data_IF_675614932497
#
_entry.id   IF_675614932497
#
_cell.length_a   1.000
_cell.length_b   1.000
_cell.length_c   1.000
_cell.angle_alpha   90.00
_cell.angle_beta   90.00
_cell.angle_gamma   90.00
#
_symmetry.space_group_name_H-M   'P 1'
#
loop_
_entity.id
_entity.type
_entity.pdbx_description
1 polymer ?
#
# COMPACT_ATOMS: atom_id res chain seq x y z
N UNK A 1 -51.33 34.71 59.84
CA UNK A 1 -50.14 35.27 59.32
C UNK A 1 -48.91 33.97 58.19
N UNK A 2 -48.92 32.46 58.12
CA UNK A 2 -48.98 31.89 57.73
C UNK A 2 -49.31 31.66 55.95
N UNK A 3 -50.31 32.23 55.56
CA UNK A 3 -50.10 32.57 54.27
C UNK A 3 -49.68 33.59 53.55
N UNK A 4 -49.35 34.66 54.34
CA UNK A 4 -48.08 35.66 53.80
C UNK A 4 -46.98 35.43 53.42
N UNK A 5 -46.51 34.29 54.59
CA UNK A 5 -44.73 33.61 54.15
C UNK A 5 -44.90 32.91 53.18
N UNK A 6 -45.97 32.59 52.56
CA UNK A 6 -45.66 31.35 51.85
C UNK A 6 -46.15 32.63 50.22
N UNK A 7 -46.31 33.31 50.07
CA UNK A 7 -46.21 34.05 49.03
C UNK A 7 -44.98 34.90 48.63
N UNK A 8 -44.79 35.49 50.14
CA UNK A 8 -43.30 36.04 49.98
C UNK A 8 -42.56 35.02 49.54
N UNK A 9 -42.28 34.04 50.09
CA UNK A 9 -41.47 32.84 49.84
C UNK A 9 -41.60 32.87 48.21
N UNK A 10 -42.45 32.18 47.33
CA UNK A 10 -42.56 31.80 46.26
C UNK A 10 -42.45 33.19 45.50
N UNK A 11 -42.49 34.77 45.40
CA UNK A 11 -41.83 35.63 44.99
C UNK A 11 -40.72 35.30 44.75
N UNK A 12 -39.85 35.08 46.03
CA UNK A 12 -38.65 35.48 46.17
C UNK A 12 -37.95 34.24 45.61
N UNK A 13 -38.48 32.93 45.42
CA UNK A 13 -37.99 32.11 44.50
C UNK A 13 -37.90 32.17 43.06
N UNK A 14 -39.30 32.77 42.45
CA UNK A 14 -39.58 33.19 41.08
C UNK A 14 -38.64 34.57 40.74
N UNK A 15 -37.90 35.39 41.99
CA UNK A 15 -37.17 36.12 41.38
C UNK A 15 -35.72 35.86 41.33
N UNK A 16 -35.34 34.52 41.83
CA UNK A 16 -34.14 34.21 41.86
C UNK A 16 -34.07 33.22 40.74
N UNK A 17 -35.03 32.69 40.47
CA UNK A 17 -34.88 32.01 39.22
C UNK A 17 -34.83 32.84 37.60
N UNK A 18 -35.35 34.21 38.23
CA UNK A 18 -35.16 34.72 36.45
C UNK A 18 -34.05 35.76 36.64
N UNK A 19 -33.22 35.44 37.81
CA UNK A 19 -31.78 36.26 37.74
C UNK A 19 -30.99 35.14 37.58
N UNK A 20 -30.84 33.57 37.70
CA UNK A 20 -30.10 32.79 37.43
C UNK A 20 -30.43 32.70 35.95
N UNK A 21 -31.78 33.00 35.07
CA UNK A 21 -32.02 32.77 33.93
C UNK A 21 -31.30 34.06 33.08
N UNK A 22 -31.22 34.93 33.29
CA UNK A 22 -30.55 36.14 33.08
C UNK A 22 -28.88 35.91 33.08
N UNK A 23 -28.43 35.52 34.20
CA UNK A 23 -27.33 35.17 34.34
C UNK A 23 -26.10 34.50 32.99
N UNK A 24 -27.29 33.00 33.26
CA UNK A 24 -26.80 32.20 32.02
C UNK A 24 -26.97 32.79 30.43
N UNK A 25 -28.23 34.34 30.12
CA UNK A 25 -27.97 34.24 29.11
C UNK A 25 -27.01 35.31 28.54
N UNK A 26 -26.78 36.03 30.37
CA UNK A 26 -25.52 37.05 29.30
C UNK A 26 -24.02 35.80 29.67
N UNK A 27 -23.83 34.77 30.08
CA UNK A 27 -23.27 33.62 29.50
C UNK A 27 -22.59 33.71 28.60
N UNK A 28 -23.54 33.16 28.05
CA UNK A 28 -23.88 32.53 26.54
C UNK A 28 -23.80 33.30 25.27
N UNK A 29 -24.55 35.19 25.74
CA UNK A 29 -24.31 35.74 24.81
C UNK A 29 -22.68 36.20 24.99
N UNK A 30 -21.50 36.29 25.97
CA UNK A 30 -20.41 36.59 26.07
C UNK A 30 -19.58 35.91 25.51
N UNK A 31 -19.87 34.27 25.68
CA UNK A 31 -19.31 33.40 24.35
C UNK A 31 -19.89 33.67 23.46
N UNK A 32 -20.46 33.93 23.05
CA UNK A 32 -21.22 34.13 21.41
C UNK A 32 -20.01 35.02 20.94
N UNK A 33 -20.35 36.22 21.59
CA UNK A 33 -19.35 37.94 20.95
C UNK A 33 -17.64 36.97 20.72
N UNK A 34 -17.23 36.51 21.85
CA UNK A 34 -16.20 36.24 21.81
C UNK A 34 -15.91 35.26 20.38
N UNK A 35 -16.55 34.19 20.25
CA UNK A 35 -17.01 33.24 19.09
C UNK A 35 -16.43 34.18 17.82
N UNK A 36 -17.32 35.02 17.64
CA UNK A 36 -17.32 36.04 16.82
C UNK A 36 -16.40 36.90 16.42
N UNK A 37 -15.63 37.37 17.29
CA UNK A 37 -14.34 37.99 17.13
C UNK A 37 -13.41 37.07 16.70
N UNK A 38 -13.09 35.39 17.49
CA UNK A 38 -12.59 34.93 16.94
C UNK A 38 -12.38 34.15 15.21
N UNK A 39 -13.64 34.33 15.60
CA UNK A 39 -13.91 34.09 13.07
C UNK A 39 -13.67 35.14 12.78
N UNK A 40 -13.93 36.68 12.88
CA UNK A 40 -13.53 37.61 12.80
C UNK A 40 -12.34 37.83 12.30
N UNK A 41 -11.54 37.10 13.22
CA UNK A 41 -10.03 37.23 13.18
C UNK A 41 -9.09 36.53 12.00
N UNK A 42 -9.63 34.97 12.28
CA UNK A 42 -9.30 34.49 11.69
C UNK A 42 -9.79 34.47 9.97
N UNK A 43 -10.85 34.39 9.45
CA UNK A 43 -11.47 35.43 8.12
C UNK A 43 -10.33 36.33 7.83
N UNK A 44 -10.13 37.83 8.53
CA UNK A 44 -9.26 38.40 8.02
C UNK A 44 -7.50 37.72 7.71
N UNK A 45 -7.04 36.65 8.56
CA UNK A 45 -6.04 36.12 8.63
C UNK A 45 -6.10 35.24 7.26
N UNK A 46 -7.28 34.41 6.73
CA UNK A 46 -7.61 33.88 5.83
C UNK A 46 -7.14 34.56 4.41
N UNK A 47 -8.40 36.31 4.24
CA UNK A 47 -8.24 36.90 3.26
C UNK A 47 -6.72 37.27 2.79
N UNK A 48 -5.81 37.58 3.82
CA UNK A 48 -4.25 38.32 3.87
C UNK A 48 -3.16 36.68 2.96
N UNK A 49 -4.12 35.58 3.24
CA UNK A 49 -2.33 33.92 2.90
C UNK A 49 -3.07 33.37 1.93
N UNK A 50 -3.98 34.15 1.19
CA UNK A 50 -4.16 33.01 -0.42
C UNK A 50 -3.55 34.04 -1.40
N UNK A 51 -2.68 33.47 -2.20
CA UNK A 51 -2.10 33.90 -3.29
C UNK A 51 -3.27 33.23 -4.36
N UNK A 52 -3.84 34.67 -5.40
CA UNK A 52 -4.55 34.41 -6.65
C UNK A 52 -4.31 33.34 -7.13
N UNK A 53 -3.43 32.46 -7.33
CA UNK A 53 -3.21 30.73 -8.08
C UNK A 53 -4.02 29.56 -6.99
N UNK A 54 -4.61 30.03 -6.15
CA UNK A 54 -4.72 29.04 -4.94
C UNK A 54 -6.08 27.94 -5.26
N UNK A 55 -7.02 27.38 -4.33
CA UNK A 55 -7.57 26.19 -4.71
C UNK A 55 -8.80 26.32 -5.50
N UNK A 56 -9.86 25.50 -5.99
CA UNK A 56 -10.96 25.75 -6.41
C UNK A 56 -12.07 26.71 -5.65
N UNK A 57 -12.75 27.18 -6.26
CA UNK A 57 -14.10 28.08 -6.07
C UNK A 57 -14.76 27.33 -4.76
N UNK A 58 -14.89 25.82 -5.14
CA UNK A 58 -15.62 24.93 -3.75
C UNK A 58 -14.73 24.78 -2.76
N UNK A 59 -13.41 24.42 -3.07
CA UNK A 59 -12.75 24.95 -1.81
C UNK A 59 -12.54 26.06 -0.73
N UNK A 60 -12.08 27.03 -1.32
CA UNK A 60 -13.10 28.35 -0.75
C UNK A 60 -14.29 28.47 -0.03
N UNK A 61 -15.04 27.88 -0.68
CA UNK A 61 -16.19 28.16 -0.11
C UNK A 61 -16.70 26.90 0.46
N UNK A 62 -16.44 25.84 0.82
CA UNK A 62 -16.43 25.08 1.83
C UNK A 62 -15.45 25.39 3.16
N UNK A 63 -14.46 25.90 2.97
CA UNK A 63 -13.66 26.51 4.43
C UNK A 63 -14.28 27.58 4.95
N UNK A 64 -15.04 28.22 3.88
CA UNK A 64 -16.15 29.45 4.15
C UNK A 64 -17.18 28.99 5.45
N UNK A 65 -17.77 28.24 4.57
CA UNK A 65 -19.42 27.61 5.64
C UNK A 65 -18.98 26.56 6.61
N UNK A 66 -17.17 26.12 6.37
CA UNK A 66 -17.11 25.02 7.65
C UNK A 66 -17.18 25.40 8.97
N UNK A 67 -16.58 26.85 9.46
CA UNK A 67 -17.24 27.35 10.46
C UNK A 67 -18.36 27.89 11.00
N UNK A 68 -19.13 27.88 10.14
CA UNK A 68 -20.75 28.19 10.24
C UNK A 68 -21.55 27.14 10.96
N UNK A 69 -21.30 25.78 10.02
CA UNK A 69 -21.76 24.66 10.40
C UNK A 69 -20.99 23.62 11.90
N UNK A 70 -19.88 24.24 11.94
CA UNK A 70 -19.45 23.81 13.23
C UNK A 70 -19.17 24.61 14.58
N UNK A 71 -19.20 25.97 14.38
CA UNK A 71 -20.04 27.17 15.92
C UNK A 71 -21.29 27.01 15.45
N UNK A 72 -21.91 27.12 14.51
CA UNK A 72 -23.80 27.74 15.21
C UNK A 72 -24.52 26.50 15.30
N UNK A 73 -24.13 25.63 14.41
CA UNK A 73 -24.96 24.32 14.38
C UNK A 73 -24.62 23.39 15.83
N UNK A 74 -23.37 23.21 16.57
CA UNK A 74 -23.48 23.13 18.07
C UNK A 74 -23.58 23.99 18.79
N UNK A 75 -23.58 25.21 18.68
CA UNK A 75 -24.24 26.35 19.53
C UNK A 75 -25.64 26.46 19.50
N UNK A 76 -26.85 26.28 18.55
CA UNK A 76 -27.98 25.92 18.42
C UNK A 76 -28.32 24.65 19.30
N UNK A 77 -27.54 23.45 19.05
CA UNK A 77 -28.03 22.12 19.96
C UNK A 77 -27.42 22.39 21.28
N UNK A 78 -26.10 23.29 21.51
CA UNK A 78 -25.77 23.74 23.27
C UNK A 78 -27.58 24.08 23.80
N UNK A 79 -27.86 24.83 22.85
CA UNK A 79 -29.51 25.24 23.31
C UNK A 79 -30.61 24.37 24.12
N UNK A 80 -30.48 22.88 23.62
CA UNK A 80 -31.35 21.47 23.13
C UNK A 80 -31.18 20.91 24.25
N UNK A 81 -29.83 20.71 24.55
CA UNK A 81 -29.48 19.10 25.66
C UNK A 81 -28.35 19.53 26.28
N UNK A 82 -28.09 19.32 27.49
CA UNK A 82 -26.71 19.56 27.91
C UNK A 82 -25.95 17.77 28.03
N UNK A 83 -26.00 16.99 27.52
CA UNK A 83 -25.48 15.60 27.57
C UNK A 83 -25.12 15.64 26.03
N UNK A 84 -25.08 16.15 24.72
CA UNK A 84 -24.54 15.64 23.59
C UNK A 84 -23.18 16.36 23.39
N UNK A 85 -22.93 17.54 24.07
CA UNK A 85 -22.01 18.77 24.26
C UNK A 85 -20.34 17.63 23.94
N UNK A 86 -20.05 16.89 24.72
CA UNK A 86 -19.00 16.36 24.82
C UNK A 86 -18.96 15.17 23.55
N UNK A 87 -19.85 14.41 22.80
CA UNK A 87 -19.68 13.19 22.07
C UNK A 87 -19.73 14.20 20.64
N UNK A 88 -20.26 15.05 20.50
CA UNK A 88 -20.32 16.44 19.32
C UNK A 88 -19.79 16.53 19.21
N UNK A 89 -18.56 17.26 20.07
CA UNK A 89 -16.51 17.75 20.09
C UNK A 89 -16.20 17.07 19.33
N UNK A 90 -16.00 15.70 19.83
CA UNK A 90 -15.19 14.60 19.88
C UNK A 90 -15.20 13.68 18.50
N UNK A 91 -16.35 13.79 18.26
CA UNK A 91 -17.15 13.21 16.72
C UNK A 91 -16.44 14.60 15.50
N UNK A 92 -17.07 15.78 15.89
CA UNK A 92 -16.06 17.39 14.79
C UNK A 92 -14.65 17.03 14.81
N UNK A 93 -13.75 17.22 15.69
CA UNK A 93 -12.22 17.18 15.71
C UNK A 93 -11.97 15.80 15.26
N UNK A 94 -12.22 14.24 15.58
CA UNK A 94 -11.95 13.41 15.08
C UNK A 94 -12.10 13.30 13.34
N UNK A 95 -13.20 13.65 13.20
CA UNK A 95 -13.84 13.56 11.55
C UNK A 95 -13.15 14.30 10.86
N UNK A 96 -12.81 15.31 11.21
CA UNK A 96 -12.22 17.05 10.54
C UNK A 96 -11.13 16.92 10.29
N UNK A 97 -10.06 16.60 11.11
CA UNK A 97 -8.53 16.72 11.32
C UNK A 97 -8.28 15.89 9.81
N UNK A 98 -8.56 14.58 9.64
CA UNK A 98 -8.55 13.91 8.50
C UNK A 98 -9.20 14.47 6.93
N UNK A 99 -10.20 15.37 7.23
CA UNK A 99 -10.53 15.94 6.06
C UNK A 99 -10.64 17.21 5.64
N UNK A 100 -9.89 17.97 6.78
CA UNK A 100 -8.90 19.29 6.72
C UNK A 100 -7.47 18.77 5.85
N UNK A 101 -6.89 17.63 6.45
CA UNK A 101 -5.54 17.44 5.82
C UNK A 101 -5.74 16.76 4.22
N UNK A 102 -6.58 16.17 4.00
CA UNK A 102 -7.11 15.95 2.69
C UNK A 102 -7.41 16.74 1.74
N UNK A 103 -8.15 18.08 2.03
CA UNK A 103 -8.17 19.34 1.47
C UNK A 103 -6.83 19.94 1.11
N UNK A 104 -6.17 20.15 2.10
CA UNK A 104 -4.84 20.86 2.44
C UNK A 104 -3.88 20.16 1.29
N UNK A 105 -3.43 19.32 1.06
CA UNK A 105 -2.36 18.41 0.69
C UNK A 105 -2.87 18.18 -0.84
N UNK A 106 -3.89 19.42 -1.53
CA UNK A 106 -4.32 18.98 -2.85
C UNK A 106 -4.20 17.41 -3.39
N UNK A 107 -4.76 17.47 -4.94
CA UNK A 107 -4.34 16.21 -5.84
C UNK A 107 -3.34 16.29 -6.36
N UNK A 108 -1.82 15.45 -6.68
CA UNK A 108 -1.33 15.88 -7.04
C UNK A 108 -0.89 14.70 -8.59
N UNK A 109 -0.50 15.51 -9.28
CA UNK A 109 -0.24 14.45 -10.67
C UNK A 109 1.03 12.95 -10.36
N UNK A 110 0.68 12.23 -10.51
CA UNK A 110 1.51 10.83 -10.40
C UNK A 110 3.23 11.60 -10.46
N UNK A 111 3.90 12.30 -11.63
CA UNK A 111 4.95 13.20 -11.59
C UNK A 111 5.27 13.63 -10.31
N UNK A 112 4.63 14.33 -10.15
CA UNK A 112 4.66 15.92 -8.96
C UNK A 112 4.76 14.69 -7.74
N UNK A 113 3.94 13.62 -7.49
CA UNK A 113 4.27 12.82 -6.35
C UNK A 113 5.65 12.17 -6.62
N UNK A 114 6.02 11.46 -7.59
CA UNK A 114 7.23 10.48 -7.13
C UNK A 114 8.51 11.42 -7.04
N UNK A 115 8.53 12.65 -7.69
CA UNK A 115 9.71 13.53 -7.68
C UNK A 115 9.51 14.09 -6.25
N UNK A 116 8.77 13.93 -5.25
CA UNK A 116 8.82 14.41 -3.80
C UNK A 116 8.84 12.93 -2.72
N UNK A 117 7.79 11.75 -3.36
CA UNK A 117 8.79 10.63 -2.70
C UNK A 117 8.47 9.47 -3.49
N UNK A 118 10.05 9.45 -3.49
CA UNK A 118 10.70 8.23 -4.50
C UNK A 118 9.91 7.04 -4.07
N UNK A 119 9.43 6.21 -5.47
CA UNK A 119 8.97 5.14 -5.49
C UNK A 119 9.84 3.73 -5.60
N UNK A 120 11.20 3.62 -5.97
CA UNK A 120 12.20 3.10 -5.59
C UNK A 120 13.79 3.89 -5.18
N UNK A 121 14.56 2.55 -4.77
CA UNK A 121 15.31 3.25 -4.04
C UNK A 121 16.69 2.40 -4.25
N UNK A 122 17.91 3.12 -4.08
CA UNK A 122 18.82 1.69 -4.31
C UNK A 122 19.21 1.37 -2.53
N UNK A 123 19.46 0.06 -2.65
CA UNK A 123 20.06 -0.12 -1.42
C UNK A 123 21.51 -1.10 -1.45
N UNK A 124 22.59 -0.37 -1.21
CA UNK A 124 23.66 -1.50 -0.86
C UNK A 124 23.78 -2.14 0.17
N UNK A 125 23.78 -3.66 -0.12
CA UNK A 125 24.35 -4.59 0.69
C UNK A 125 25.39 -4.73 1.40
N UNK A 126 25.55 -5.25 2.80
CA UNK A 126 27.15 -5.23 3.24
C UNK A 126 28.00 -6.51 2.69
N UNK A 127 27.84 -6.95 1.43
CA UNK A 127 28.93 -7.05 0.28
C UNK A 127 29.19 -6.18 -0.87
N UNK A 128 28.73 -5.48 -0.86
CA UNK A 128 28.65 -3.79 -1.54
C UNK A 128 28.34 -3.65 -2.87
N UNK A 129 27.48 -4.91 -2.99
CA UNK A 129 26.59 -5.04 -3.95
C UNK A 129 25.13 -3.86 -3.94
N UNK A 130 24.99 -3.16 -4.95
CA UNK A 130 24.04 -2.03 -5.21
C UNK A 130 22.70 -3.03 -5.99
N UNK A 131 21.05 -3.18 -5.32
CA UNK A 131 20.34 -3.54 -5.90
C UNK A 131 18.92 -2.10 -5.70
N UNK A 132 18.76 -2.15 -7.24
CA UNK A 132 17.02 -1.10 -6.60
C UNK A 132 15.77 -2.13 -6.30
N UNK A 133 15.23 -1.47 -4.87
CA UNK A 133 13.98 -1.64 -4.20
C UNK A 133 13.09 -1.04 -4.00
N UNK A 134 11.69 -1.12 -4.65
CA UNK A 134 10.24 -0.78 -4.08
C UNK A 134 10.61 0.30 -2.86
N UNK A 135 10.29 1.39 -2.82
CA UNK A 135 9.80 1.80 -1.32
C UNK A 135 8.46 1.82 -1.20
N UNK A 136 8.31 2.00 0.23
CA UNK A 136 6.55 1.96 0.72
C UNK A 136 5.75 2.30 -0.09
N UNK A 137 6.01 3.46 -0.68
CA UNK A 137 5.24 4.68 -1.56
C UNK A 137 5.12 4.40 -2.69
N UNK A 138 5.89 3.73 -3.26
CA UNK A 138 5.79 2.43 -4.46
C UNK A 138 4.95 1.50 -4.38
N UNK A 139 5.17 0.93 -3.42
CA UNK A 139 4.30 -0.14 -3.01
C UNK A 139 3.01 -0.45 -2.89
N UNK A 140 2.05 1.23 -2.49
CA UNK A 140 0.80 1.58 -2.15
C UNK A 140 0.51 2.25 -3.39
N UNK A 141 1.76 2.80 -4.53
CA UNK A 141 1.52 3.37 -5.57
C UNK A 141 0.55 1.97 -6.65
N UNK A 142 1.24 1.61 -6.56
CA UNK A 142 1.08 -0.17 -7.66
C UNK A 142 -0.19 -0.85 -6.83
N UNK A 143 0.37 -1.38 -5.78
CA UNK A 143 -1.67 -1.39 -5.12
C UNK A 143 -2.62 -0.98 -5.34
N UNK A 144 -2.77 0.35 -5.01
CA UNK A 144 -3.62 1.11 -5.33
C UNK A 144 -4.04 1.00 -6.53
N UNK A 145 -3.10 1.80 -7.63
CA UNK A 145 -4.30 1.89 -8.74
C UNK A 145 -4.47 0.19 -9.13
N UNK A 146 -3.93 -0.79 -9.37
CA UNK A 146 -4.47 -2.01 -9.45
C UNK A 146 -5.71 -2.26 -8.90
N UNK A 147 -6.30 -1.76 -7.46
CA UNK A 147 -7.38 -2.36 -7.03
C UNK A 147 -8.46 -1.30 -7.48
N UNK A 148 -7.98 0.10 -7.77
CA UNK A 148 -8.74 1.23 -8.46
C UNK A 148 -9.24 0.42 -9.98
N UNK A 149 -8.71 0.04 -10.17
CA UNK A 149 -9.03 -1.05 -12.18
C UNK A 149 -9.62 -2.43 -11.53
N UNK A 150 -9.08 -3.21 -10.57
CA UNK A 150 -10.19 -4.14 -10.55
C UNK A 150 -11.53 -3.49 -9.69
N UNK A 151 -11.81 -3.28 -9.03
CA UNK A 151 -13.45 -2.56 -8.50
C UNK A 151 -13.76 -1.49 -9.34
N UNK A 152 -13.00 -0.77 -10.00
CA UNK A 152 -13.93 -0.33 -11.61
C UNK A 152 -14.87 -1.66 -11.98
N UNK A 153 -13.96 -2.46 -12.58
CA UNK A 153 -14.31 -3.77 -12.95
C UNK A 153 -15.26 -4.74 -12.41
N UNK A 154 -14.84 -4.78 -11.46
CA UNK A 154 -16.08 -5.45 -10.48
C UNK A 154 -17.65 -4.68 -10.16
N UNK A 155 -17.50 -3.59 -10.12
CA UNK A 155 -18.55 -2.60 -10.28
C UNK A 155 -19.39 -2.33 -11.85
N UNK A 156 -19.21 -2.93 -12.70
CA UNK A 156 -19.19 -3.18 -13.99
C UNK A 156 -18.89 -1.87 -15.10
N UNK A 157 -17.53 -0.96 -14.51
CA UNK A 157 -17.35 -0.09 -15.41
C UNK A 157 -15.72 -0.53 -15.76
N UNK A 158 -15.30 0.43 -16.62
CA UNK A 158 -13.87 0.51 -16.99
C UNK A 158 -13.96 1.66 -17.87
N UNK A 159 -12.38 2.13 -18.31
CA UNK A 159 -12.01 3.18 -18.31
C UNK A 159 -11.52 2.84 -20.43
N UNK A 160 -11.45 1.25 -20.46
CA UNK A 160 -10.96 0.95 -22.09
C UNK A 160 -9.67 1.08 -21.99
N UNK A 161 -8.82 1.42 -21.28
CA UNK A 161 -7.04 2.22 -21.67
C UNK A 161 -7.27 3.36 -21.99
N UNK A 162 -8.60 3.98 -22.34
CA UNK A 162 -7.94 5.76 -21.99
C UNK A 162 -8.06 6.68 -20.95
N UNK A 163 -7.35 6.64 -20.25
CA UNK A 163 -6.25 7.16 -19.19
C UNK A 163 -5.11 7.01 -19.40
N UNK A 164 -4.47 8.18 -19.02
CA UNK A 164 -3.04 8.57 -19.30
C UNK A 164 -2.15 8.71 -18.08
N UNK A 165 -1.04 8.93 -17.71
CA UNK A 165 -0.31 9.70 -16.87
C UNK A 165 -0.74 10.85 -16.30
N UNK A 166 -1.50 11.71 -16.83
CA UNK A 166 -2.14 12.69 -16.37
C UNK A 166 -3.20 12.68 -15.71
N UNK A 167 -3.94 11.52 -15.81
CA UNK A 167 -5.36 11.36 -15.28
C UNK A 167 -5.26 10.95 -13.78
N UNK A 168 -3.86 10.33 -13.20
CA UNK A 168 -3.55 9.68 -12.30
C UNK A 168 -3.21 10.69 -11.42
N UNK A 169 -4.04 10.42 -10.10
CA UNK A 169 -4.25 11.67 -9.00
C UNK A 169 -3.64 11.16 -7.74
N UNK A 170 -2.69 11.15 -6.77
CA UNK A 170 -2.41 10.91 -5.10
C UNK A 170 -2.80 12.00 -4.51
N UNK A 171 -3.35 11.42 -3.52
CA UNK A 171 -3.83 12.36 -2.18
C UNK A 171 -3.31 11.73 -0.96
N UNK A 172 -2.07 11.57 -0.59
CA UNK A 172 -1.50 10.95 0.50
C UNK A 172 -1.84 9.30 0.24
N UNK A 173 -1.76 8.80 0.60
CA UNK A 173 -1.95 7.19 0.80
C UNK A 173 -2.96 6.78 -0.61
N UNK A 174 -4.14 7.83 -1.04
CA UNK A 174 -5.21 7.71 -1.76
C UNK A 174 -4.66 7.51 -3.28
N UNK A 175 -5.22 6.61 -4.34
CA UNK A 175 -5.19 7.01 -5.44
C UNK A 175 -6.12 7.19 -6.09
N UNK A 176 -6.12 7.68 -7.28
CA UNK A 176 -7.66 8.10 -7.88
C UNK A 176 -7.40 8.38 -9.44
N UNK A 177 -8.01 7.49 -10.42
CA UNK A 177 -7.87 8.20 -11.77
C UNK A 177 -9.14 9.38 -11.91
N UNK A 178 -8.82 10.53 -12.31
CA UNK A 178 -9.27 11.67 -12.36
C UNK A 178 -10.63 11.15 -13.40
N UNK A 179 -10.50 10.48 -14.48
CA UNK A 179 -11.57 10.71 -15.19
C UNK A 179 -12.78 9.63 -15.02
N UNK A 180 -14.17 9.77 -15.62
CA UNK A 180 -14.85 8.85 -14.91
C UNK A 180 -14.76 7.32 -15.61
N UNK A 181 -15.09 6.09 -15.78
CA UNK A 181 -15.43 5.11 -16.19
C UNK A 181 -16.68 5.03 -16.91
N UNK A 182 -16.11 5.50 -18.41
CA UNK A 182 -17.81 4.89 -19.15
C UNK A 182 -18.02 3.90 -19.60
N UNK A 183 -17.02 3.05 -19.75
CA UNK A 183 -17.10 1.67 -20.70
C UNK A 183 -17.80 0.75 -19.83
N UNK A 184 -18.06 0.09 -20.48
CA UNK A 184 -19.07 -1.45 -19.96
C UNK A 184 -17.41 -2.12 -19.18
N UNK A 185 -17.49 -2.67 -17.94
CA UNK A 185 -16.48 -3.65 -17.08
C UNK A 185 -16.20 -5.15 -18.24
N UNK A 186 -16.28 -5.09 -18.88
CA UNK A 186 -15.94 -6.34 -19.91
C UNK A 186 -14.54 -6.77 -19.51
N UNK A 187 -14.09 -8.11 -19.48
CA UNK A 187 -12.66 -8.87 -19.26
C UNK A 187 -11.90 -7.93 -20.06
N UNK A 188 -12.17 -8.17 -21.45
CA UNK A 188 -11.28 -7.09 -22.59
C UNK A 188 -10.74 -6.07 -21.76
N UNK A 189 -12.32 -4.96 -21.96
CA UNK A 189 -11.59 -3.94 -21.28
C UNK A 189 -10.62 -3.52 -20.14
N UNK A 190 -10.88 -4.67 -19.28
CA UNK A 190 -10.31 -4.72 -17.85
C UNK A 190 -8.40 -5.24 -18.81
N UNK A 191 -8.18 -6.19 -19.20
CA UNK A 191 -7.05 -5.82 -19.85
C UNK A 191 -6.39 -4.55 -20.58
N UNK A 192 -7.36 -4.00 -21.38
CA UNK A 192 -6.70 -2.39 -22.01
C UNK A 192 -6.45 -1.89 -20.67
N UNK A 193 -7.26 -1.72 -19.67
CA UNK A 193 -6.76 -0.75 -18.57
C UNK A 193 -5.74 -0.77 -17.47
N UNK A 194 -5.67 -2.63 -17.50
CA UNK A 194 -4.08 -2.72 -16.70
C UNK A 194 -3.14 -3.09 -17.86
N UNK A 195 -3.40 -2.86 -19.14
CA UNK A 195 -2.18 -2.66 -19.90
C UNK A 195 -1.68 -1.25 -20.20
N UNK A 196 -2.42 -0.08 -20.39
CA UNK A 196 -2.73 1.21 -20.41
C UNK A 196 -1.27 1.17 -18.83
N UNK A 197 -2.44 0.89 -17.70
CA UNK A 197 -1.42 0.85 -16.34
C UNK A 197 -0.15 0.61 -16.53
N UNK A 198 -0.17 -0.33 -16.84
CA UNK A 198 1.81 -0.75 -16.52
C UNK A 198 2.30 -0.34 -17.48
N UNK A 199 1.95 0.44 -18.81
CA UNK A 199 2.91 1.27 -19.77
C UNK A 199 3.37 2.62 -19.05
N UNK A 200 2.20 3.49 -18.46
CA UNK A 200 2.10 4.73 -17.48
C UNK A 200 3.05 4.43 -16.40
N UNK A 201 3.07 3.15 -15.71
CA UNK A 201 3.52 3.16 -14.10
C UNK A 201 4.79 2.95 -14.78
N UNK A 202 5.74 2.12 -15.48
CA UNK A 202 6.50 1.36 -15.05
C UNK A 202 7.73 2.52 -15.77
N UNK A 203 7.88 3.81 -15.98
CA UNK A 203 8.90 4.77 -16.37
C UNK A 203 8.85 5.13 -15.05
N UNK A 204 7.85 5.18 -14.13
CA UNK A 204 8.69 6.26 -12.61
C UNK A 204 9.11 5.25 -12.03
N UNK A 205 9.35 4.02 -11.92
CA UNK A 205 10.45 2.68 -11.40
C UNK A 205 11.64 2.66 -12.11
N UNK A 206 12.10 3.59 -12.85
CA UNK A 206 13.02 3.47 -13.53
C UNK A 206 14.02 4.39 -12.79
N UNK A 207 15.08 3.74 -12.26
CA UNK A 207 16.35 4.26 -11.70
C UNK A 207 16.89 5.71 -12.67
N UNK A 208 17.04 6.49 -12.27
CA UNK A 208 17.68 7.47 -13.19
C UNK A 208 19.10 7.78 -12.84
N UNK A 209 20.28 7.21 -13.65
CA UNK A 209 21.75 7.48 -13.01
C UNK A 209 21.72 8.96 -12.96
N UNK A 210 21.00 10.16 -12.65
CA UNK A 210 21.62 11.73 -13.09
C UNK A 210 22.08 12.15 -11.47
N UNK A 211 22.22 10.94 -10.77
CA UNK A 211 22.61 11.84 -8.92
C UNK A 211 23.79 11.23 -9.15
N UNK A 212 25.05 12.10 -8.88
CA UNK A 212 26.12 11.52 -9.06
C UNK A 212 26.78 11.54 -7.68
N UNK A 213 26.33 10.44 -7.38
CA UNK A 213 26.94 9.86 -6.02
C UNK A 213 27.56 8.34 -6.33
N UNK A 214 28.83 8.10 -6.43
CA UNK A 214 29.95 6.35 -6.16
C UNK A 214 29.18 5.25 -6.93
N UNK A 215 30.17 5.12 -7.81
CA UNK A 215 31.04 4.21 -8.48
C UNK A 215 29.53 3.32 -9.02
N UNK A 216 28.25 3.54 -9.00
CA UNK A 216 27.51 2.68 -10.23
C UNK A 216 27.95 2.03 -11.27
N UNK A 217 28.64 1.89 -11.86
CA UNK A 217 28.85 1.24 -13.60
C UNK A 217 28.01 1.22 -14.42
N UNK A 218 27.74 2.01 -15.28
CA UNK A 218 26.33 2.32 -16.11
C UNK A 218 25.71 1.14 -16.03
N UNK A 219 24.55 1.16 -15.10
CA UNK A 219 23.42 -0.05 -14.73
C UNK A 219 22.71 0.73 -15.88
N UNK A 220 22.10 -0.03 -17.16
CA UNK A 220 20.56 0.70 -17.68
C UNK A 220 19.34 1.28 -16.59
N UNK A 221 19.21 2.11 -17.24
CA UNK A 221 17.96 2.51 -17.03
C UNK A 221 16.66 1.95 -16.71
N UNK A 222 16.87 0.64 -15.50
CA UNK A 222 15.62 -0.08 -15.25
C UNK A 222 15.46 -0.79 -14.35
N UNK A 223 14.01 -0.88 -14.26
CA UNK A 223 13.06 -0.73 -13.46
C UNK A 223 13.06 -1.68 -12.60
N UNK A 224 12.71 -1.91 -11.03
CA UNK A 224 12.62 -2.58 -9.71
C UNK A 224 11.81 -3.76 -10.27
N UNK A 225 12.88 -5.15 -10.15
CA UNK A 225 12.59 -6.17 -11.08
C UNK A 225 11.08 -7.05 -10.80
N UNK A 226 10.62 -7.15 -9.70
CA UNK A 226 9.13 -7.79 -9.55
C UNK A 226 8.38 -6.18 -9.94
N UNK A 227 8.60 -5.27 -10.16
CA UNK A 227 7.88 -4.18 -10.58
C UNK A 227 8.08 -4.47 -12.52
N UNK A 228 9.19 -4.74 -13.16
CA UNK A 228 9.12 -5.42 -14.46
C UNK A 228 8.71 -6.68 -14.70
N UNK A 229 8.38 -7.36 -13.57
CA UNK A 229 7.47 -9.23 -14.09
C UNK A 229 6.21 -8.48 -13.79
N UNK A 230 5.65 -7.12 -13.34
CA UNK A 230 4.33 -7.21 -13.06
C UNK A 230 4.09 -6.09 -14.41
N UNK A 231 5.01 -5.65 -14.99
CA UNK A 231 4.93 -4.79 -15.98
C UNK A 231 4.01 -5.66 -16.85
N UNK A 232 5.50 -6.90 -17.12
CA UNK A 232 5.05 -7.88 -18.37
C UNK A 232 3.96 -8.45 -17.84
N UNK A 233 3.20 -9.04 -16.78
CA UNK A 233 1.89 -9.51 -16.25
C UNK A 233 1.22 -8.67 -16.89
N UNK A 234 1.08 -7.26 -16.68
CA UNK A 234 -0.05 -6.51 -17.23
C UNK A 234 -0.16 -6.06 -18.67
N UNK A 235 1.01 -6.13 -19.57
CA UNK A 235 0.96 -5.54 -20.49
C UNK A 235 0.63 -6.89 -22.05
N UNK A 236 1.20 -8.29 -21.15
CA UNK A 236 0.90 -9.45 -21.91
C UNK A 236 0.81 -10.61 -20.87
N UNK A 237 -0.65 -10.51 -20.39
CA UNK A 237 -1.26 -11.61 -19.75
C UNK A 237 -1.16 -12.84 -20.14
N UNK A 238 -1.13 -13.95 -19.41
CA UNK A 238 -1.10 -15.15 -20.15
C UNK A 238 -2.44 -15.97 -19.97
N UNK A 239 -3.66 -14.46 -20.29
CA UNK A 239 -5.00 -14.74 -20.13
C UNK A 239 -5.69 -13.66 -21.58
N UNK A 240 -6.74 -13.68 -21.70
CA UNK A 240 -7.22 -13.49 -23.23
C UNK A 240 -8.79 -13.41 -22.83
N UNK A 241 -9.31 -11.88 -23.78
CA UNK A 241 -10.76 -11.68 -23.59
C UNK A 241 -11.84 -12.36 -23.62
N UNK A 242 -11.24 -13.53 -23.86
CA UNK A 242 -12.29 -15.13 -24.81
C UNK A 242 -11.99 -16.26 -23.58
N UNK A 243 -11.37 -15.95 -22.78
CA UNK A 243 -10.63 -16.93 -21.54
C UNK A 243 -11.73 -17.33 -20.43
N UNK A 244 -11.89 -18.66 -20.32
CA UNK A 244 -12.71 -18.92 -19.51
C UNK A 244 -13.10 -18.50 -17.78
N UNK A 245 -14.89 -17.81 -17.76
CA UNK A 245 -14.58 -17.44 -16.40
C UNK A 245 -14.20 -17.52 -15.33
N UNK A 246 -13.68 -19.14 -14.94
CA UNK A 246 -13.01 -19.22 -13.85
C UNK A 246 -11.59 -19.03 -14.03
N UNK A 247 -11.14 -18.65 -15.05
CA UNK A 247 -9.67 -18.20 -15.51
C UNK A 247 -9.75 -17.17 -15.23
N UNK A 248 -10.54 -16.07 -15.72
CA UNK A 248 -10.66 -14.59 -15.65
C UNK A 248 -10.43 -14.43 -14.11
N UNK A 249 -11.28 -14.99 -13.19
CA UNK A 249 -11.55 -14.81 -11.73
C UNK A 249 -10.35 -15.42 -10.90
N UNK A 250 -9.14 -16.63 -11.72
CA UNK A 250 -7.87 -16.60 -11.02
C UNK A 250 -7.20 -16.00 -11.35
N UNK A 251 -7.08 -15.22 -12.82
CA UNK A 251 -6.03 -14.12 -13.37
C UNK A 251 -6.46 -12.89 -11.79
N UNK A 252 -7.62 -12.70 -12.15
CA UNK A 252 -7.44 -11.34 -10.72
C UNK A 252 -7.22 -11.62 -9.44
N UNK A 253 -7.63 -13.15 -8.98
CA UNK A 253 -6.70 -13.20 -7.64
C UNK A 253 -5.26 -13.62 -7.77
N UNK A 254 -4.82 -13.87 -8.89
CA UNK A 254 -3.56 -13.31 -9.12
C UNK A 254 -2.47 -11.82 -9.05
N UNK A 255 -3.25 -11.23 -9.59
CA UNK A 255 -2.79 -9.42 -9.52
C UNK A 255 -3.35 -9.04 -8.45
N UNK A 256 -4.20 -9.43 -7.72
CA UNK A 256 -4.03 -9.25 -6.04
C UNK A 256 -3.03 -9.95 -5.21
N UNK A 257 -2.67 -10.77 -5.66
CA UNK A 257 -1.73 -11.81 -5.03
C UNK A 257 -0.61 -11.42 -5.65
N UNK A 258 -0.16 -10.34 -6.46
CA UNK A 258 1.38 -10.78 -7.27
C UNK A 258 2.53 -10.15 -6.15
N UNK A 259 3.73 -10.63 -6.79
CA UNK A 259 4.85 -10.21 -5.49
C UNK A 259 5.53 -8.82 -5.33
N UNK A 260 5.25 -8.30 -6.50
CA UNK A 260 5.40 -7.19 -6.54
C UNK A 260 4.64 -5.79 -5.38
N UNK A 261 3.59 -6.20 -5.10
CA UNK A 261 3.19 -5.64 -4.13
C UNK A 261 3.32 -5.89 -2.99
N UNK A 262 4.27 -6.76 -2.48
CA UNK A 262 4.95 -6.95 -1.06
C UNK A 262 5.97 -6.35 -0.76
N UNK A 263 6.49 -6.22 -0.18
CA UNK A 263 8.22 -5.38 0.47
C UNK A 263 8.79 -7.24 0.67
N UNK A 264 10.38 -6.56 0.09
CA UNK A 264 11.51 -8.00 0.42
C UNK A 264 11.07 -8.64 1.76
N UNK A 265 10.38 -8.05 3.00
CA UNK A 265 10.57 -9.25 4.26
C UNK A 265 9.31 -9.81 4.05
N UNK A 266 8.10 -9.40 3.75
CA UNK A 266 6.79 -9.79 3.42
C UNK A 266 7.09 -11.16 2.07
N UNK A 267 7.61 -10.81 1.20
CA UNK A 267 7.91 -11.88 0.09
C UNK A 267 9.26 -12.65 0.97
N UNK A 268 9.89 -13.06 1.68
CA UNK A 268 10.47 -13.81 2.70
C UNK A 268 9.64 -14.58 3.44
N UNK A 269 8.98 -13.78 4.14
CA UNK A 269 8.13 -14.42 5.17
C UNK A 269 6.84 -15.34 4.73
N UNK A 270 6.65 -14.83 3.29
CA UNK A 270 5.76 -15.52 2.86
C UNK A 270 6.42 -17.34 1.51
N UNK A 271 7.72 -16.89 1.73
CA UNK A 271 8.15 -17.89 0.89
C UNK A 271 8.64 -19.26 2.25
N UNK A 272 8.97 -18.53 3.47
CA UNK A 272 8.98 -19.08 4.49
C UNK A 272 7.59 -20.16 4.74
N UNK A 273 6.42 -19.47 5.02
CA UNK A 273 5.35 -20.03 5.28
C UNK A 273 4.91 -21.11 4.73
N UNK A 274 5.10 -20.95 3.16
CA UNK A 274 4.73 -21.67 2.31
C UNK A 274 5.66 -22.81 2.36
N UNK A 275 7.16 -22.70 2.81
CA UNK A 275 8.01 -24.10 2.91
C UNK A 275 7.34 -25.04 3.76
N UNK A 276 6.99 -23.78 5.14
CA UNK A 276 6.81 -24.84 6.28
C UNK A 276 5.20 -25.76 5.90
N UNK A 277 4.49 -25.30 5.10
CA UNK A 277 2.77 -25.59 4.61
C UNK A 277 3.45 -26.86 4.32
N UNK A 278 4.74 -27.03 2.74
CA UNK A 278 4.79 -27.81 1.80
C UNK A 278 5.60 -28.95 2.51
N UNK A 279 5.49 -29.02 3.74
CA UNK A 279 5.93 -29.93 5.05
C UNK A 279 4.98 -30.60 5.77
N UNK A 280 3.91 -29.66 6.04
CA UNK A 280 2.77 -30.60 6.07
C UNK A 280 1.55 -30.98 4.82
N UNK A 281 2.10 -30.44 3.94
CA UNK A 281 1.13 -30.98 2.51
C UNK A 281 1.04 -32.66 2.83
N UNK A 282 -0.04 -33.40 2.64
CA UNK A 282 -0.47 -34.64 2.18
C UNK A 282 0.54 -34.75 0.69
N UNK A 283 0.83 -36.41 0.70
CA UNK A 283 1.15 -36.46 -0.16
C UNK A 283 0.73 -36.64 -1.99
N UNK A 284 -0.32 -36.53 -1.85
CA UNK A 284 -1.00 -35.99 -3.55
C UNK A 284 -1.15 -34.54 -3.70
N UNK A 285 -1.14 -33.56 -2.51
CA UNK A 285 -1.16 -32.28 -2.73
C UNK A 285 0.27 -31.66 -3.30
N UNK A 286 1.07 -32.68 -2.37
CA UNK A 286 2.65 -32.07 -2.48
C UNK A 286 2.69 -32.67 -3.83
N UNK A 287 2.42 -34.14 -4.61
CA UNK A 287 3.05 -34.33 -5.66
C UNK A 287 2.11 -33.25 -7.14
N UNK A 288 1.39 -32.73 -6.94
CA UNK A 288 0.74 -31.63 -7.75
C UNK A 288 1.19 -30.53 -7.43
N UNK A 289 2.05 -30.09 -6.34
CA UNK A 289 2.77 -29.06 -6.20
C UNK A 289 4.12 -29.46 -6.86
N UNK A 290 4.38 -30.24 -6.71
CA UNK A 290 6.34 -30.62 -7.01
C UNK A 290 5.87 -30.50 -8.75
N UNK A 291 5.08 -31.28 -8.98
CA UNK A 291 4.95 -31.20 -10.79
C UNK A 291 4.63 -29.57 -11.73
N UNK A 292 4.23 -28.97 -10.29
CA UNK A 292 3.63 -27.50 -10.89
C UNK A 292 4.72 -26.64 -11.02
N UNK A 293 5.48 -27.36 -9.83
CA UNK A 293 7.00 -26.46 -10.07
C UNK A 293 8.09 -26.99 -11.29
N UNK A 294 8.17 -27.99 -11.47
CA UNK A 294 8.53 -28.75 -12.48
C UNK A 294 7.97 -27.84 -13.83
N UNK A 295 7.24 -27.53 -13.99
CA UNK A 295 6.54 -26.92 -14.99
C UNK A 295 7.28 -25.44 -15.29
N UNK A 296 7.49 -24.64 -14.59
CA UNK A 296 8.30 -23.55 -13.96
C UNK A 296 9.66 -23.47 -15.35
N UNK A 297 9.04 -22.61 -16.60
CA UNK A 297 10.36 -22.63 -17.26
C UNK A 297 11.37 -21.14 -16.57
N UNK A 298 12.58 -21.69 -16.11
CA UNK A 298 13.46 -20.61 -16.16
C UNK A 298 14.39 -20.50 -17.08
N UNK A 299 14.19 -19.08 -17.21
CA UNK A 299 14.93 -18.03 -18.68
C UNK A 299 16.13 -18.16 -18.53
N UNK A 300 16.47 -18.40 -17.46
CA UNK A 300 18.20 -18.23 -17.05
C UNK A 300 18.80 -19.98 -16.97
N UNK A 301 19.55 -20.12 -18.36
CA UNK A 301 20.38 -21.66 -19.06
C UNK A 301 20.88 -22.10 -17.20
N UNK A 302 21.28 -21.62 -16.54
CA UNK A 302 21.60 -21.87 -15.52
C UNK A 302 21.99 -21.06 -13.98
N UNK A 303 20.83 -21.09 -13.25
CA UNK A 303 20.25 -20.27 -11.97
C UNK A 303 21.02 -20.22 -11.27
N UNK A 304 22.40 -21.49 -10.90
CA UNK A 304 23.24 -21.29 -10.18
C UNK A 304 24.44 -20.51 -10.59
N UNK A 305 24.44 -20.30 -11.32
CA UNK A 305 25.72 -19.35 -11.83
C UNK A 305 25.42 -17.35 -11.48
N UNK A 306 24.08 -17.54 -11.10
CA UNK A 306 23.96 -16.12 -10.72
C UNK A 306 23.71 -16.44 -9.20
N UNK A 307 23.73 -17.37 -8.98
CA UNK A 307 23.74 -17.86 -7.03
C UNK A 307 25.28 -17.97 -6.93
N UNK A 308 25.82 -18.43 -7.24
CA UNK A 308 27.25 -17.64 -7.76
C UNK A 308 27.98 -16.47 -7.62
N UNK A 309 27.67 -15.72 -8.48
CA UNK A 309 27.93 -14.51 -8.36
C UNK A 309 27.59 -13.33 -6.56
N UNK A 310 26.74 -14.26 -6.01
CA UNK A 310 26.52 -13.55 -5.15
C UNK A 310 26.89 -14.37 -3.41
N UNK A 311 28.17 -13.58 -2.94
CA UNK A 311 28.81 -14.03 -1.63
C UNK A 311 27.66 -14.29 -0.24
N UNK A 312 26.30 -13.83 -0.40
CA UNK A 312 25.38 -14.99 0.27
C UNK A 312 24.91 -15.97 -0.35
N UNK A 313 24.50 -15.87 -1.35
CA UNK A 313 23.86 -17.15 -1.74
C UNK A 313 25.07 -18.37 -2.01
N UNK A 314 26.37 -17.54 -2.54
CA UNK A 314 27.30 -18.80 -2.86
C UNK A 314 27.49 -19.19 -2.07
N UNK A 315 27.50 -19.20 -0.22
CA UNK A 315 27.60 -20.12 0.67
C UNK A 315 27.15 -21.14 1.22
N UNK A 316 25.12 -20.88 0.59
CA UNK A 316 24.18 -21.95 0.68
C UNK A 316 24.09 -22.85 -0.42
N UNK A 317 24.69 -22.53 -1.95
CA UNK A 317 25.05 -23.02 -2.74
C UNK A 317 26.22 -24.08 -2.39
N UNK A 318 27.43 -23.44 -2.23
CA UNK A 318 28.42 -24.79 -2.04
C UNK A 318 28.59 -25.49 -0.32
N UNK A 319 27.08 -25.22 0.41
CA UNK A 319 26.69 -25.66 2.13
C UNK A 319 27.52 -27.09 2.02
N UNK A 320 27.22 -28.48 1.30
CA UNK A 320 27.95 -29.27 1.05
C UNK A 320 29.06 -29.81 1.22
N UNK A 321 30.46 -28.81 0.32
CA UNK A 321 31.64 -28.77 0.39
C UNK A 321 31.96 -28.92 1.94
N UNK A 322 31.44 -28.14 3.08
CA UNK A 322 31.80 -27.31 3.86
C UNK A 322 31.54 -28.74 5.13
N UNK A 323 30.23 -29.44 5.18
CA UNK A 323 30.03 -30.47 5.82
C UNK A 323 30.32 -31.78 5.44
N UNK A 324 31.34 -32.92 6.03
CA UNK A 324 32.07 -34.39 5.49
C UNK A 324 31.14 -35.03 5.29
N UNK A 325 30.15 -35.14 6.22
CA UNK A 325 29.02 -36.13 6.49
C UNK A 325 27.81 -36.00 5.87
N UNK A 326 27.61 -34.60 4.79
CA UNK A 326 26.05 -34.56 4.08
C UNK A 326 26.69 -35.19 3.04
N UNK A 327 26.19 -36.35 2.37
CA UNK A 327 25.75 -36.56 1.38
C UNK A 327 24.66 -36.15 0.58
N UNK A 328 23.62 -35.37 0.90
CA UNK A 328 23.07 -34.73 -0.17
C UNK A 328 23.29 -33.45 -0.59
N UNK A 329 23.33 -33.76 -2.18
CA UNK A 329 23.41 -32.94 -3.32
C UNK A 329 23.53 -32.09 -3.50
N UNK A 330 24.64 -31.69 -4.19
CA UNK A 330 25.03 -30.76 -5.25
C UNK A 330 23.59 -30.23 -6.11
N UNK A 331 23.14 -28.56 -6.10
CA UNK A 331 21.95 -28.67 -6.81
C UNK A 331 21.91 -28.73 -8.51
N UNK A 332 21.32 -29.34 -9.15
CA UNK A 332 20.94 -29.23 -10.52
C UNK A 332 20.23 -27.93 -11.33
N UNK A 333 20.31 -27.83 -11.96
CA UNK A 333 19.81 -26.78 -12.90
C UNK A 333 18.24 -26.35 -12.47
N UNK A 334 17.63 -27.64 -12.16
CA UNK A 334 16.16 -27.20 -12.65
C UNK A 334 15.20 -26.64 -11.51
N UNK A 335 13.90 -25.96 -11.88
CA UNK A 335 13.07 -25.64 -10.97
C UNK A 335 13.25 -25.88 -9.41
N UNK A 336 13.01 -27.23 -9.56
CA UNK A 336 13.00 -27.84 -8.38
C UNK A 336 13.55 -27.74 -7.49
N UNK A 337 15.16 -28.23 -8.08
CA UNK A 337 16.07 -28.07 -7.66
C UNK A 337 16.61 -25.86 -6.54
N UNK A 338 16.32 -25.40 -8.00
CA UNK A 338 16.34 -24.06 -7.18
C UNK A 338 15.21 -23.48 -6.32
N UNK A 339 14.12 -24.27 -6.08
CA UNK A 339 12.82 -23.94 -5.14
C UNK A 339 13.28 -24.66 -3.83
N UNK A 340 14.53 -25.89 -3.73
CA UNK A 340 14.87 -26.10 -2.63
C UNK A 340 15.96 -25.40 -2.33
N UNK A 341 17.09 -24.59 -3.11
CA UNK A 341 18.05 -23.71 -3.04
C UNK A 341 17.83 -22.39 -2.37
N UNK A 342 16.11 -21.95 -2.46
CA UNK A 342 15.83 -21.00 -2.08
C UNK A 342 15.56 -21.59 -0.81
N UNK A 343 14.67 -21.91 -0.37
CA UNK A 343 14.02 -23.02 1.02
C UNK A 343 15.52 -22.69 1.91
N UNK A 344 16.62 -23.87 1.54
CA UNK A 344 17.62 -23.55 2.55
C UNK A 344 18.46 -22.38 2.49
N UNK A 345 18.26 -21.22 1.33
CA UNK A 345 18.78 -20.03 1.72
C UNK A 345 18.07 -19.03 2.60
N UNK A 346 16.99 -19.17 2.98
CA UNK A 346 15.77 -18.49 3.64
C UNK A 346 15.82 -19.53 5.27
N UNK A 347 16.40 -20.41 5.27
CA UNK A 347 16.37 -21.27 6.54
C UNK A 347 17.85 -20.91 7.12
N UNK A 348 18.64 -20.59 6.55
CA UNK A 348 20.15 -20.98 6.61
C UNK A 348 21.04 -19.81 6.20
N UNK A 349 20.64 -18.79 5.64
CA UNK A 349 21.66 -17.99 4.88
C UNK A 349 21.97 -16.46 6.00
N UNK A 350 21.07 -16.70 7.33
CA UNK A 350 21.81 -15.79 8.59
C UNK A 350 22.19 -16.69 9.53
N UNK A 351 22.93 -17.64 9.41
CA UNK A 351 23.52 -18.75 10.50
C UNK A 351 25.11 -18.11 10.68
N UNK A 352 25.49 -17.79 11.21
CA UNK A 352 27.26 -17.60 11.76
C UNK A 352 27.70 -18.17 11.08
N UNK A 353 28.62 -17.39 10.70
CA UNK A 353 30.06 -18.68 10.32
C UNK A 353 30.79 -19.70 11.00
N UNK A 354 30.93 -20.25 11.03
CA UNK A 354 32.13 -21.13 12.33
C UNK A 354 32.55 -20.86 13.23
N UNK A 355 32.92 -19.97 13.11
CA UNK A 355 34.18 -19.02 14.03
C UNK A 355 33.10 -18.00 14.69
N UNK A 356 31.92 -18.25 14.48
CA UNK A 356 30.64 -17.20 15.29
C UNK A 356 30.62 -15.74 15.01
N UNK A 357 31.31 -15.53 13.81
CA UNK A 357 30.79 -14.14 13.45
C UNK A 357 29.40 -13.76 12.33
N UNK A 358 28.99 -13.11 12.70
CA UNK A 358 27.49 -12.60 11.99
C UNK A 358 27.30 -12.78 10.51
N UNK A 359 27.24 -13.66 9.69
CA UNK A 359 27.37 -13.88 8.17
C UNK A 359 27.04 -11.91 7.31
N UNK A 360 26.24 -11.96 8.52
CA UNK A 360 24.89 -10.80 7.76
C UNK A 360 25.06 -9.42 8.58
N UNK A 361 25.29 -8.43 7.44
CA UNK A 361 25.46 -7.06 9.00
C UNK A 361 23.88 -6.49 8.87
N UNK A 362 23.00 -7.06 8.18
CA UNK A 362 22.08 -6.76 8.43
C UNK A 362 20.54 -7.31 7.73
N UNK A 363 19.58 -7.58 8.71
CA UNK A 363 18.43 -8.96 8.13
C UNK A 363 17.71 -8.03 6.84
N UNK A 364 17.90 -6.99 6.12
CA UNK A 364 17.45 -6.37 4.66
C UNK A 364 18.49 -7.01 3.72
N UNK A 365 19.21 -7.26 3.93
CA UNK A 365 20.20 -8.27 2.79
C UNK A 365 20.22 -9.29 2.46
N UNK A 366 19.70 -10.37 3.85
CA UNK A 366 18.77 -11.46 3.26
C UNK A 366 17.67 -11.32 2.32
N UNK A 367 16.50 -10.18 3.02
CA UNK A 367 15.52 -10.14 2.49
C UNK A 367 15.66 -9.99 1.09
N UNK A 368 16.32 -9.14 0.85
CA UNK A 368 16.82 -8.66 -0.69
C UNK A 368 17.79 -9.49 -1.60
N UNK A 369 18.69 -10.26 -0.99
CA UNK A 369 19.27 -11.29 -2.26
C UNK A 369 18.21 -12.87 -2.15
N UNK A 370 17.26 -13.06 -1.02
CA UNK A 370 16.15 -13.90 -1.41
C UNK A 370 15.39 -13.91 -2.17
N UNK A 371 14.75 -12.47 -2.20
CA UNK A 371 13.81 -12.13 -2.68
C UNK A 371 14.02 -11.78 -4.37
N UNK A 372 15.03 -10.88 -4.55
CA UNK A 372 15.30 -10.04 -5.66
C UNK A 372 16.07 -10.54 -6.90
N UNK A 373 17.00 -11.63 -6.50
CA UNK A 373 17.31 -12.84 -7.40
C UNK A 373 17.09 -13.50 -8.43
N UNK A 374 15.48 -14.16 -7.88
CA UNK A 374 14.46 -15.17 -8.93
C UNK A 374 13.11 -14.26 -9.05
N UNK A 375 13.22 -13.26 -9.46
CA UNK A 375 11.89 -12.48 -9.91
C UNK A 375 11.09 -13.51 -10.63
N UNK A 376 11.57 -13.95 -11.94
CA UNK A 376 10.71 -14.74 -13.04
C UNK A 376 10.32 -15.64 -12.61
N UNK A 377 11.26 -16.48 -12.29
CA UNK A 377 11.05 -17.61 -11.55
C UNK A 377 9.66 -17.46 -10.31
N UNK A 378 9.63 -17.01 -9.51
CA UNK A 378 8.83 -16.47 -7.99
C UNK A 378 7.73 -16.17 -8.45
N UNK A 379 7.66 -15.30 -9.17
CA UNK A 379 6.34 -14.94 -10.19
C UNK A 379 5.68 -15.66 -10.53
N UNK A 380 6.17 -16.57 -11.73
CA UNK A 380 5.79 -17.76 -12.11
C UNK A 380 5.02 -18.79 -11.53
N UNK A 381 5.92 -19.30 -9.81
CA UNK A 381 5.69 -20.13 -9.30
C UNK A 381 4.18 -19.13 -8.30
N UNK A 382 4.21 -18.13 -8.23
CA UNK A 382 2.96 -17.60 -7.34
C UNK A 382 1.38 -17.82 -8.65
N UNK A 383 2.01 -17.15 -9.35
CA UNK A 383 1.14 -17.46 -10.57
C UNK A 383 0.48 -18.95 -10.60
N UNK A 384 0.85 -20.32 -11.06
CA UNK A 384 1.19 -21.42 -10.71
C UNK A 384 0.26 -21.49 -9.60
N UNK A 385 0.71 -21.67 -8.16
CA UNK A 385 0.25 -22.12 -6.91
C UNK A 385 -1.30 -21.47 -7.11
N UNK A 386 -1.66 -19.88 -7.40
CA UNK A 386 -2.97 -19.47 -8.43
C UNK A 386 -3.58 -20.08 -9.13
N UNK A 387 -3.45 -20.84 -10.06
CA UNK A 387 -3.61 -20.56 -11.50
C UNK A 387 -4.63 -22.67 -11.19
N UNK A 388 -3.63 -23.43 -10.85
CA UNK A 388 -3.56 -24.51 -10.43
C UNK A 388 -4.23 -25.23 -9.10
N UNK A 389 -3.68 -24.93 -7.89
CA UNK A 389 -3.81 -24.96 -6.86
C UNK A 389 -5.12 -24.14 -5.87
N UNK A 390 -5.26 -23.12 -6.64
CA UNK A 390 -6.35 -21.88 -6.45
C UNK A 390 -5.80 -21.41 -5.11
N UNK A 391 -4.74 -21.65 -4.47
CA UNK A 391 -4.30 -21.05 -3.31
C UNK A 391 -5.73 -21.12 -2.39
N UNK A 392 -6.17 -22.63 -1.93
CA UNK A 392 -7.27 -22.54 -0.79
C UNK A 392 -6.08 -22.97 0.22
N UNK A 393 -7.05 -22.83 2.02
CA UNK A 393 -6.55 -23.33 3.04
C UNK A 393 -5.33 -22.54 3.40
N UNK A 394 -4.47 -23.58 3.78
CA UNK A 394 -3.59 -22.82 4.85
C UNK A 394 -2.31 -22.12 3.21
N UNK A 395 -2.52 -22.67 2.40
CA UNK A 395 -1.72 -21.69 1.37
C UNK A 395 -2.49 -20.08 1.44
N UNK A 396 -4.08 -20.09 1.38
CA UNK A 396 -4.02 -19.11 1.18
C UNK A 396 -4.00 -18.03 2.59
N UNK A 397 -4.09 -18.78 3.88
CA UNK A 397 -3.74 -17.83 4.54
C UNK A 397 -2.24 -17.66 5.30
N UNK A 398 -1.11 -18.57 4.50
CA UNK A 398 0.64 -17.66 4.49
C UNK A 398 0.06 -16.09 3.61
N UNK A 399 -0.25 -16.39 2.56
CA UNK A 399 -0.59 -15.30 1.95
C UNK A 399 -1.43 -14.06 1.97
N UNK A 400 -2.42 -13.60 3.06
CA UNK A 400 -3.10 -12.60 3.28
C UNK A 400 -2.31 -12.18 5.14
N UNK A 401 -1.39 -13.01 5.28
CA UNK A 401 -0.76 -12.77 6.88
C UNK A 401 0.65 -12.22 6.82
N UNK A 402 0.89 -12.38 6.03
CA UNK A 402 2.15 -11.99 5.37
C UNK A 402 1.91 -10.50 4.02
#
# INVERSE_FOLDING_TARGET
MARRHHQTRKKAERTALQLDKRRRLKEVLHSFIYQLILWGGWLSLYLNWIPDDGPSSLVRRAILIAPFVLYIAPLVLYAVADRVRDWAWVLVISLWAPCILSLLLGEKSISKYVERYPVSELYTRHNGDTVLVCTKEGLQLLAGFIDIILNAHMSGKSWAGTFSSEHLRLTGNRCRISLAPTFTGSFGNLLLDLSTLGRVLIDHYKFDSQKPEASVKKKKKRPEAYVHQLHATLTDPPVSANSSPIDMKKFIKFLGKHLARKSSREKKLLFRDLFQILKALGAVEKASLDATVAKINITLKDWRTLADKDPLLRETLYYHQFKPNNTVCRYGPGPDELFRFLRNFLEHGGDRHANGQQKIGSMKDIDTAGAELFPPFTVKLTYHLVMVLEMAGLLDYAWENN
#
